data_IF_367865086666
#
_entry.id   IF_367865086666
#
_cell.length_a   1.000
_cell.length_b   1.000
_cell.length_c   1.000
_cell.angle_alpha   90.00
_cell.angle_beta   90.00
_cell.angle_gamma   90.00
#
_symmetry.space_group_name_H-M   'P 1'
#
loop_
_entity.id
_entity.type
_entity.pdbx_description
1 polymer ?
#
# COMPACT_ATOMS: atom_id res chain seq x y z
N UNK A 1 -68.20 -25.65 -4.32
CA UNK A 1 -66.76 -25.21 -4.67
C UNK A 1 -66.11 -24.19 -3.89
N UNK A 2 -64.98 -25.20 -3.23
CA UNK A 2 -64.23 -24.37 -2.74
C UNK A 2 -62.40 -24.02 -2.95
N UNK A 3 -62.12 -22.53 -3.59
CA UNK A 3 -60.69 -22.76 -3.86
C UNK A 3 -59.70 -22.99 -2.94
N UNK A 4 -58.97 -23.74 -3.42
CA UNK A 4 -57.31 -23.97 -2.46
C UNK A 4 -56.60 -23.31 -3.46
N UNK A 5 -55.57 -22.23 -2.85
CA UNK A 5 -54.55 -21.42 -3.39
C UNK A 5 -53.27 -22.05 -2.88
N UNK A 6 -52.72 -23.19 -3.70
CA UNK A 6 -51.45 -23.32 -4.02
C UNK A 6 -50.35 -22.55 -3.81
N UNK A 7 -49.22 -22.17 -3.08
CA UNK A 7 -48.01 -21.27 -3.60
C UNK A 7 -47.11 -22.47 -4.18
N UNK A 8 -46.55 -22.17 -5.34
CA UNK A 8 -45.54 -22.94 -5.72
C UNK A 8 -44.25 -22.23 -5.62
N UNK A 9 -43.83 -22.56 -5.08
CA UNK A 9 -42.25 -21.71 -4.67
C UNK A 9 -41.36 -22.22 -5.67
N UNK A 10 -41.17 -21.60 -6.89
CA UNK A 10 -39.62 -21.77 -8.02
C UNK A 10 -38.64 -21.79 -7.05
N UNK A 11 -37.93 -22.42 -6.70
CA UNK A 11 -36.85 -22.26 -6.69
C UNK A 11 -35.42 -22.19 -7.69
N UNK A 12 -35.15 -20.93 -8.01
CA UNK A 12 -34.41 -20.08 -9.10
C UNK A 12 -33.08 -20.37 -8.30
N UNK A 13 -32.17 -21.25 -8.14
CA UNK A 13 -30.65 -20.80 -8.80
C UNK A 13 -29.60 -20.50 -7.34
N UNK A 14 -28.99 -21.30 -7.29
CA UNK A 14 -27.82 -20.81 -6.78
C UNK A 14 -26.83 -19.64 -7.73
N UNK A 15 -27.39 -18.30 -7.26
CA UNK A 15 -26.30 -17.23 -8.31
C UNK A 15 -25.26 -17.22 -7.67
N UNK A 16 -23.83 -17.14 -8.56
CA UNK A 16 -22.43 -16.81 -8.58
C UNK A 16 -22.94 -15.80 -7.62
N UNK A 17 -22.47 -15.91 -6.43
CA UNK A 17 -21.92 -14.40 -5.82
C UNK A 17 -21.72 -13.64 -6.33
N UNK A 18 -22.12 -12.48 -6.72
CA UNK A 18 -21.14 -11.17 -6.76
C UNK A 18 -20.73 -10.53 -5.88
N UNK A 19 -19.34 -10.00 -5.99
CA UNK A 19 -18.67 -9.64 -5.33
C UNK A 19 -19.08 -8.44 -5.10
N UNK A 20 -19.77 -7.77 -4.27
CA UNK A 20 -20.61 -7.02 -3.37
C UNK A 20 -19.92 -6.58 -2.09
N UNK A 21 -18.55 -5.84 -2.07
CA UNK A 21 -18.65 -5.44 -1.01
C UNK A 21 -17.18 -4.24 -1.51
N UNK A 22 -17.54 -2.78 -1.19
CA UNK A 22 -16.60 -2.18 -1.72
C UNK A 22 -16.21 -1.55 0.04
N UNK A 23 -15.36 -2.56 0.48
CA UNK A 23 -14.61 -2.74 1.80
C UNK A 23 -13.29 -1.94 1.76
N UNK A 24 -13.55 -1.26 2.05
CA UNK A 24 -12.06 0.39 1.99
C UNK A 24 -11.34 -0.88 2.55
N UNK A 25 -10.25 -1.14 1.51
CA UNK A 25 -8.93 -1.50 1.43
C UNK A 25 -8.11 -1.29 3.18
N UNK A 26 -7.70 -2.29 4.09
CA UNK A 26 -6.88 -1.58 5.53
C UNK A 26 -6.02 -0.89 4.89
N UNK A 27 -6.05 0.50 5.42
CA UNK A 27 -4.61 1.36 6.09
C UNK A 27 -3.88 0.44 6.44
N UNK A 28 -2.38 0.60 6.38
CA UNK A 28 -0.90 -0.03 7.12
C UNK A 28 -1.50 1.22 8.36
N UNK A 29 -0.62 0.78 9.51
CA UNK A 29 -0.44 1.41 10.69
C UNK A 29 1.05 1.81 10.66
N UNK A 30 1.14 2.92 9.59
CA UNK A 30 2.00 3.68 9.64
C UNK A 30 2.54 5.37 10.56
N UNK A 31 2.99 5.11 11.58
CA UNK A 31 3.46 5.72 12.63
C UNK A 31 4.70 5.49 12.86
N UNK A 32 5.44 6.34 12.01
CA UNK A 32 7.03 6.33 11.66
C UNK A 32 7.48 6.38 13.24
N UNK A 33 8.57 6.03 13.21
CA UNK A 33 9.76 6.08 14.57
C UNK A 33 10.93 6.91 13.81
N UNK A 34 10.91 8.33 14.70
CA UNK A 34 12.14 9.18 14.11
C UNK A 34 12.72 9.40 15.44
N UNK A 35 14.25 8.91 15.05
CA UNK A 35 15.08 8.98 16.01
C UNK A 35 16.39 10.33 15.29
N UNK A 36 16.23 11.37 16.07
CA UNK A 36 17.11 12.34 15.25
C UNK A 36 18.72 11.69 15.85
N UNK A 37 19.83 12.28 14.89
CA UNK A 37 20.90 11.63 15.02
C UNK A 37 21.99 12.42 15.24
N UNK A 38 23.23 12.38 15.94
CA UNK A 38 24.23 13.05 16.56
C UNK A 38 24.72 13.70 14.86
N UNK A 39 24.33 13.24 14.03
CA UNK A 39 25.29 13.35 12.49
C UNK A 39 24.88 14.50 11.95
N UNK A 40 25.99 15.35 11.50
CA UNK A 40 26.17 16.89 11.12
C UNK A 40 25.47 17.31 9.91
N UNK A 41 24.84 16.60 9.39
CA UNK A 41 23.94 15.98 8.12
C UNK A 41 22.48 17.09 8.42
N UNK A 42 22.32 16.69 9.86
CA UNK A 42 20.55 16.66 10.33
C UNK A 42 19.67 15.43 10.25
N UNK A 43 20.37 14.53 9.55
CA UNK A 43 19.92 12.98 9.56
C UNK A 43 19.08 12.34 10.37
N UNK A 44 18.16 12.18 9.67
CA UNK A 44 17.23 10.96 10.87
C UNK A 44 17.36 9.40 10.32
N UNK A 45 17.28 8.72 11.45
CA UNK A 45 17.03 7.56 11.77
C UNK A 45 15.83 6.92 11.97
N UNK A 46 15.58 6.46 10.99
CA UNK A 46 14.05 5.41 11.16
C UNK A 46 14.03 3.90 10.78
N UNK A 47 13.63 3.91 12.04
CA UNK A 47 12.96 1.75 12.39
C UNK A 47 11.71 1.90 11.73
N UNK A 48 11.34 0.56 10.97
CA UNK A 48 10.08 0.30 10.79
C UNK A 48 9.55 -0.25 11.90
N UNK A 49 7.93 0.37 11.58
CA UNK A 49 6.31 0.69 12.89
C UNK A 49 5.62 -0.17 12.32
N UNK A 50 5.32 -0.06 11.02
CA UNK A 50 3.86 -0.67 9.98
C UNK A 50 3.85 -2.35 10.85
N UNK A 51 2.46 -2.37 10.43
CA UNK A 51 1.65 -3.78 11.10
C UNK A 51 2.39 -4.69 9.75
N UNK A 52 2.83 -6.17 9.98
CA UNK A 52 2.79 -6.83 8.60
C UNK A 52 1.44 -6.89 8.32
N UNK A 53 1.96 -6.84 6.28
CA UNK A 53 0.25 -7.48 5.82
C UNK A 53 0.41 -8.44 4.77
N UNK A 54 -0.40 -9.00 4.48
CA UNK A 54 -0.46 -10.24 3.69
C UNK A 54 0.25 -9.95 2.42
N UNK A 55 0.59 -11.27 1.58
CA UNK A 55 0.90 -11.38 0.06
C UNK A 55 -0.34 -11.13 -0.89
N UNK A 56 0.21 -10.70 -1.62
CA UNK A 56 -0.76 -10.88 -2.86
C UNK A 56 -2.16 -9.77 -2.75
N UNK A 57 -1.87 -8.89 -1.38
CA UNK A 57 -3.30 -7.85 -1.13
C UNK A 57 -2.74 -6.55 -1.08
N UNK A 58 -4.31 -5.89 -1.50
CA UNK A 58 -3.91 -4.74 -1.66
C UNK A 58 -4.13 -3.86 -0.48
N UNK A 59 -3.38 -2.60 -0.21
CA UNK A 59 -3.74 -1.85 0.94
C UNK A 59 -3.61 -0.65 0.77
N UNK A 60 -4.60 0.34 1.17
CA UNK A 60 -4.43 1.93 1.23
C UNK A 60 -3.15 2.43 1.12
N UNK A 61 -2.52 2.73 0.92
CA UNK A 61 -1.28 4.05 1.02
C UNK A 61 -0.93 5.18 0.56
N UNK A 62 -0.38 6.35 1.26
CA UNK A 62 -0.34 7.84 0.83
C UNK A 62 1.19 7.65 0.76
N UNK A 63 1.86 7.98 -0.66
CA UNK A 63 3.04 8.13 -0.84
C UNK A 63 3.47 9.66 -1.02
N UNK A 64 4.79 10.18 -0.10
CA UNK A 64 5.48 11.59 -0.16
C UNK A 64 6.25 11.38 -1.64
N UNK A 65 5.43 12.61 -2.32
CA UNK A 65 6.14 12.18 -3.80
C UNK A 65 6.57 14.01 -4.21
N UNK A 66 6.98 14.66 -3.44
CA UNK A 66 7.25 16.11 -3.33
C UNK A 66 8.23 16.17 -4.14
N UNK A 67 9.67 15.66 -3.81
CA UNK A 67 10.77 15.43 -4.58
C UNK A 67 10.73 14.29 -5.58
N UNK A 68 10.11 13.53 -5.90
CA UNK A 68 10.11 12.38 -6.53
C UNK A 68 9.80 11.24 -5.48
N UNK A 69 9.55 10.01 -5.59
CA UNK A 69 9.27 8.91 -4.42
C UNK A 69 10.04 9.11 -3.50
N UNK A 70 9.55 9.46 -2.32
CA UNK A 70 10.37 9.55 -0.93
C UNK A 70 10.27 7.98 -0.25
N UNK A 71 11.31 7.46 -0.89
CA UNK A 71 11.76 5.93 -0.90
C UNK A 71 11.97 6.18 0.82
N UNK A 72 12.56 7.03 1.67
CA UNK A 72 13.26 7.24 2.77
C UNK A 72 12.47 6.65 3.68
N UNK A 73 11.07 6.60 3.89
CA UNK A 73 9.61 7.12 4.60
C UNK A 73 8.91 5.54 3.93
N UNK A 74 8.68 4.71 3.13
CA UNK A 74 8.34 3.87 2.83
C UNK A 74 8.62 2.40 4.03
N UNK A 75 7.49 2.75 4.40
CA UNK A 75 7.53 1.55 5.56
C UNK A 75 6.10 0.93 5.48
N UNK A 76 6.10 -0.62 5.20
CA UNK A 76 5.31 -1.40 4.67
C UNK A 76 5.78 -2.95 5.28
N UNK A 77 4.90 -3.49 5.78
CA UNK A 77 5.43 -5.11 6.74
C UNK A 77 6.02 -5.29 7.53
N UNK A 78 6.46 -4.06 8.23
CA UNK A 78 7.37 -4.06 9.92
C UNK A 78 8.44 -3.90 8.75
N UNK A 79 8.76 -3.44 7.47
CA UNK A 79 9.81 -3.43 6.66
C UNK A 79 9.77 -2.31 6.05
N UNK A 80 11.26 -1.10 6.24
CA UNK A 80 11.69 -0.07 5.10
C UNK A 80 11.72 -0.56 3.75
N UNK A 81 11.71 0.25 3.00
CA UNK A 81 11.51 -0.51 1.11
C UNK A 81 12.33 0.82 0.67
N UNK A 82 13.22 0.15 -0.50
CA UNK A 82 13.93 1.19 -1.58
C UNK A 82 13.32 0.87 -2.17
N UNK A 83 13.23 1.94 -3.52
CA UNK A 83 12.39 2.28 -5.23
C UNK A 83 13.51 1.29 -5.45
N UNK A 84 13.00 0.22 -6.55
CA UNK A 84 14.05 -0.30 -7.30
C UNK A 84 13.80 0.25 -8.55
N UNK A 85 14.86 1.07 -8.94
CA UNK A 85 15.56 1.68 -9.92
C UNK A 85 15.76 1.02 -11.47
N UNK A 86 15.75 -0.40 -11.08
CA UNK A 86 15.83 -1.40 -12.05
C UNK A 86 14.73 -1.59 -12.64
N UNK A 87 13.88 -1.66 -11.86
CA UNK A 87 12.27 -1.65 -12.23
C UNK A 87 11.98 -0.71 -13.27
N UNK A 88 12.36 0.65 -12.70
CA UNK A 88 11.90 2.21 -12.65
C UNK A 88 10.72 2.49 -12.30
N UNK A 89 10.53 3.62 -12.02
CA UNK A 89 9.07 4.59 -11.91
C UNK A 89 8.45 4.38 -13.20
N UNK A 90 6.89 4.00 -13.67
CA UNK A 90 6.34 4.14 -14.63
C UNK A 90 5.30 5.21 -14.72
N UNK A 91 4.60 5.99 -15.79
CA UNK A 91 3.88 7.01 -15.41
C UNK A 91 3.62 8.08 -14.47
N UNK A 92 2.97 8.76 -14.21
CA UNK A 92 3.01 10.05 -13.15
C UNK A 92 2.42 9.88 -12.07
N UNK A 93 3.42 10.28 -11.02
CA UNK A 93 2.47 10.46 -9.35
C UNK A 93 2.08 12.09 -9.43
N UNK A 94 0.97 12.10 -8.12
CA UNK A 94 0.52 13.30 -7.64
C UNK A 94 1.65 14.26 -6.79
N UNK A 95 1.65 15.32 -5.95
CA UNK A 95 2.51 16.51 -6.08
C UNK A 95 1.38 17.38 -4.52
N UNK A 96 2.30 17.06 -3.75
CA UNK A 96 3.34 16.53 -2.78
C UNK A 96 3.20 14.94 -2.03
N UNK A 97 1.97 14.79 -2.37
CA UNK A 97 1.48 12.93 -2.28
C UNK A 97 0.90 12.29 -3.33
N UNK A 98 1.00 11.00 -3.29
CA UNK A 98 -0.01 10.01 -3.92
C UNK A 98 -0.45 9.54 -3.38
N UNK A 99 -2.43 9.51 -3.49
CA UNK A 99 -2.61 8.32 -2.62
C UNK A 99 -2.86 7.05 -3.41
N UNK A 100 -2.55 5.80 -3.03
CA UNK A 100 -2.31 4.68 -3.93
C UNK A 100 -2.58 3.27 -2.97
N UNK A 101 -2.29 2.66 -3.91
CA UNK A 101 -2.41 1.13 -3.04
C UNK A 101 -1.09 0.82 -3.27
N UNK A 102 -0.61 -0.26 -1.97
CA UNK A 102 0.33 -1.19 -2.03
C UNK A 102 0.27 -2.71 -1.94
N UNK A 103 0.72 -3.11 -2.53
CA UNK A 103 0.86 -4.92 -2.49
C UNK A 103 2.09 -5.71 -2.66
N UNK A 104 2.11 -6.38 -1.23
CA UNK A 104 3.52 -6.74 -1.63
C UNK A 104 3.02 -8.32 -2.25
N UNK A 105 4.50 -8.58 -3.16
CA UNK A 105 4.58 -9.77 -4.02
C UNK A 105 5.12 -10.60 -3.90
N UNK A 106 4.64 -12.11 -4.08
CA UNK A 106 5.10 -13.10 -4.23
C UNK A 106 6.87 -13.35 -4.17
N UNK A 107 7.50 -12.59 -4.79
CA UNK A 107 8.73 -12.57 -5.25
C UNK A 107 9.57 -11.37 -3.95
N UNK A 108 8.99 -11.40 -3.30
CA UNK A 108 9.50 -9.86 -2.00
C UNK A 108 9.31 -8.98 -2.65
N UNK A 109 8.76 -8.11 -3.22
CA UNK A 109 8.97 -6.82 -4.16
C UNK A 109 7.75 -6.61 -3.50
N UNK A 110 7.89 -4.64 -2.99
CA UNK A 110 6.48 -4.07 -2.94
C UNK A 110 6.03 -3.16 -4.18
N UNK A 111 4.45 -3.37 -4.92
CA UNK A 111 4.35 -2.56 -5.66
C UNK A 111 3.68 -1.57 -5.21
N UNK A 112 3.57 -0.27 -5.71
CA UNK A 112 2.97 0.99 -5.46
C UNK A 112 1.72 0.91 -6.35
N UNK A 113 0.77 1.30 -6.75
CA UNK A 113 -0.02 1.88 -8.05
C UNK A 113 -0.71 3.16 -7.27
N UNK A 114 -0.15 4.50 -7.76
CA UNK A 114 -0.40 5.61 -7.96
C UNK A 114 -2.17 5.71 -7.92
N UNK A 115 -2.67 7.40 -7.46
CA UNK A 115 -3.75 7.58 -8.34
C UNK A 115 -4.13 8.19 -9.42
N UNK A 116 -2.99 8.65 -9.86
CA UNK A 116 -2.70 9.40 -11.02
C UNK A 116 -2.32 8.28 -12.19
N UNK A 117 -1.83 6.54 -12.07
CA UNK A 117 -1.56 5.78 -13.14
C UNK A 117 -0.16 5.76 -12.54
N UNK A 118 0.45 6.33 -11.87
CA UNK A 118 2.11 6.21 -11.69
C UNK A 118 2.09 4.54 -10.67
N UNK A 119 3.24 3.67 -11.54
CA UNK A 119 3.45 2.69 -10.64
C UNK A 119 4.88 2.54 -10.49
N UNK A 120 5.75 2.20 -9.60
CA UNK A 120 6.65 2.17 -8.68
C UNK A 120 6.82 0.50 -8.16
N UNK A 121 8.18 0.27 -8.25
CA UNK A 121 8.69 -1.02 -7.10
C UNK A 121 9.36 -0.72 -6.58
N UNK A 122 9.23 -1.68 -5.01
CA UNK A 122 10.60 -1.25 -4.61
C UNK A 122 11.18 -3.15 -4.04
N UNK A 123 12.26 -2.69 -2.68
CA UNK A 123 13.10 -4.13 -2.46
C UNK A 123 13.11 -3.29 -1.57
N UNK A 124 13.11 -4.57 -0.17
CA UNK A 124 14.03 -4.33 1.07
C UNK A 124 14.54 -3.63 1.37
N UNK A 125 14.59 -3.17 2.11
CA UNK A 125 15.83 -2.12 2.71
C UNK A 125 15.96 -2.88 3.90
N UNK A 126 17.85 -2.82 3.75
CA UNK A 126 18.02 -4.13 4.82
C UNK A 126 18.70 -2.86 6.11
N UNK A 127 18.52 -2.71 7.23
CA UNK A 127 18.63 -1.88 8.53
C UNK A 127 17.86 -0.57 8.83
N UNK A 128 18.49 0.06 9.65
CA UNK A 128 18.09 1.60 9.51
C UNK A 128 18.32 2.34 8.52
N UNK A 129 17.32 3.23 8.21
CA UNK A 129 17.55 4.17 7.33
C UNK A 129 18.32 5.43 7.58
N UNK A 130 18.87 6.09 7.14
CA UNK A 130 19.16 7.74 7.50
C UNK A 130 19.05 8.61 5.99
N UNK A 131 17.40 9.62 6.98
CA UNK A 131 16.67 10.01 6.20
C UNK A 131 17.55 11.56 6.24
N UNK A 132 17.86 11.93 4.59
CA UNK A 132 19.00 13.59 4.77
C UNK A 132 17.67 14.29 4.91
N UNK A 133 17.41 15.38 5.49
CA UNK A 133 16.71 16.94 5.29
C UNK A 133 16.30 17.10 4.11
N UNK A 134 15.10 16.66 3.52
CA UNK A 134 14.52 17.35 1.77
C UNK A 134 14.95 19.29 2.35
N UNK A 135 15.63 19.48 1.81
CA UNK A 135 15.47 20.92 1.43
C UNK A 135 14.88 21.51 0.55
#
# INVERSE_FOLDING_TARGET
>A
MRWVCGVVVLLLGPGCGASRDGQALPQPTASESFEKTDDPSGAFKVSPVSAPIGEDKAYRYEMYTHCGLDTARVDVDGSLWDLDTSSGEQGTFSDPFDNGKVTLLQDGRLRFDGSVGGVAYFTRHKGPKLIPSCD
#
